data_IF_101667799132
#
_entry.id   IF_101667799132
#
_cell.length_a   1.000
_cell.length_b   1.000
_cell.length_c   1.000
_cell.angle_alpha   90.00
_cell.angle_beta   90.00
_cell.angle_gamma   90.00
#
_symmetry.space_group_name_H-M   'P 1'
#
loop_
_entity.id
_entity.type
_entity.pdbx_description
1 polymer ?
2 non-polymer ?
3 water ?
#
# COMPACT_ATOMS: atom_id res chain seq x y z
N UNK A 4 -11.63 -11.30 -14.23
CA UNK A 4 -12.81 -11.11 -13.41
C UNK A 4 -13.26 -9.65 -13.41
N UNK A 5 -14.56 -9.45 -13.16
CA UNK A 5 -15.14 -8.06 -13.11
C UNK A 5 -14.82 -7.41 -11.76
N UNK A 6 -14.23 -6.22 -11.80
CA UNK A 6 -13.96 -5.45 -10.58
C UNK A 6 -15.20 -4.59 -10.33
N UNK A 7 -16.06 -4.98 -9.39
CA UNK A 7 -17.29 -4.21 -9.22
C UNK A 7 -17.05 -2.84 -8.59
N UNK A 8 -16.37 -2.84 -7.45
CA UNK A 8 -16.22 -1.58 -6.66
C UNK A 8 -15.06 -0.72 -7.14
N UNK A 9 -15.38 0.56 -7.29
CA UNK A 9 -14.36 1.52 -7.79
C UNK A 9 -14.43 2.78 -6.95
N UNK A 10 -13.45 3.67 -7.14
CA UNK A 10 -13.58 5.01 -6.54
C UNK A 10 -14.41 5.88 -7.51
N UNK A 11 -14.58 7.14 -7.18
CA UNK A 11 -15.36 8.04 -8.07
C UNK A 11 -14.58 8.37 -9.35
N UNK A 12 -13.28 8.11 -9.38
CA UNK A 12 -12.40 8.28 -10.56
C UNK A 12 -12.35 6.97 -11.37
N UNK A 13 -13.19 5.99 -11.05
CA UNK A 13 -13.31 4.70 -11.77
C UNK A 13 -12.09 3.78 -11.62
N UNK A 14 -11.25 4.05 -10.63
CA UNK A 14 -10.08 3.19 -10.36
C UNK A 14 -10.47 2.16 -9.31
N UNK A 15 -9.77 1.04 -9.30
CA UNK A 15 -10.13 -0.09 -8.46
C UNK A 15 -9.69 0.02 -7.03
N UNK A 16 -9.93 -1.03 -6.25
CA UNK A 16 -9.57 -1.07 -4.85
C UNK A 16 -8.06 -1.08 -4.56
N UNK A 17 -7.26 -1.43 -5.55
CA UNK A 17 -5.79 -1.43 -5.44
C UNK A 17 -5.23 -0.09 -5.89
N UNK A 18 -6.08 0.81 -6.35
CA UNK A 18 -5.63 2.14 -6.81
C UNK A 18 -5.24 2.18 -8.28
N UNK A 19 -5.45 1.09 -8.99
CA UNK A 19 -5.05 1.03 -10.42
C UNK A 19 -6.26 1.05 -11.35
N UNK A 20 -6.06 1.39 -12.62
CA UNK A 20 -7.15 1.44 -13.59
C UNK A 20 -7.67 0.04 -13.92
N UNK A 21 -8.96 -0.03 -14.22
CA UNK A 21 -9.62 -1.27 -14.64
C UNK A 21 -9.38 -1.43 -16.14
N UNK A 22 -9.16 -2.65 -16.59
CA UNK A 22 -8.92 -2.90 -18.02
C UNK A 22 -10.20 -2.57 -18.80
N UNK A 23 -11.36 -2.87 -18.26
CA UNK A 23 -12.60 -2.61 -19.03
C UNK A 23 -12.79 -1.10 -19.26
N UNK A 24 -12.60 -0.29 -18.22
CA UNK A 24 -12.76 1.18 -18.38
C UNK A 24 -11.65 1.72 -19.28
N UNK A 25 -10.45 1.20 -19.13
CA UNK A 25 -9.33 1.64 -19.98
C UNK A 25 -9.72 1.39 -21.45
N UNK A 26 -10.22 0.21 -21.75
CA UNK A 26 -10.59 -0.16 -23.14
C UNK A 26 -11.77 0.70 -23.60
N UNK A 27 -12.72 0.96 -22.71
CA UNK A 27 -13.89 1.80 -23.05
C UNK A 27 -13.42 3.19 -23.46
N UNK A 28 -12.47 3.74 -22.73
CA UNK A 28 -11.97 5.09 -23.06
C UNK A 28 -11.18 5.03 -24.37
N UNK A 29 -10.41 3.99 -24.54
CA UNK A 29 -9.58 3.85 -25.75
C UNK A 29 -10.45 3.68 -27.00
N UNK A 30 -11.59 3.00 -26.90
CA UNK A 30 -12.51 2.79 -28.06
C UNK A 30 -13.13 4.12 -28.48
N UNK A 31 -13.35 5.04 -27.53
CA UNK A 31 -13.79 6.41 -27.85
C UNK A 31 -12.54 7.23 -28.20
N UNK A 32 -12.57 8.54 -28.41
CA UNK A 32 -11.25 9.18 -28.71
C UNK A 32 -10.37 9.48 -27.48
N UNK A 33 -10.45 8.74 -26.36
CA UNK A 33 -10.03 9.43 -25.13
C UNK A 33 -8.95 8.81 -24.26
N UNK A 34 -8.09 7.94 -24.77
CA UNK A 34 -7.07 7.34 -23.89
C UNK A 34 -6.02 8.35 -23.40
N UNK A 35 -5.81 9.44 -24.13
CA UNK A 35 -4.77 10.43 -23.78
C UNK A 35 -5.38 11.70 -23.23
N UNK A 36 -6.68 11.71 -22.98
CA UNK A 36 -7.30 12.91 -22.39
C UNK A 36 -6.97 12.99 -20.88
N UNK A 37 -7.29 14.11 -20.27
CA UNK A 37 -7.07 14.22 -18.82
C UNK A 37 -8.09 13.36 -18.09
N UNK A 38 -7.79 13.03 -16.84
CA UNK A 38 -8.76 12.25 -16.04
C UNK A 38 -10.10 13.00 -15.96
N UNK A 39 -10.09 14.31 -15.75
CA UNK A 39 -11.35 15.07 -15.69
C UNK A 39 -12.17 14.88 -16.96
N UNK A 40 -11.51 15.00 -18.11
CA UNK A 40 -12.22 14.87 -19.39
C UNK A 40 -12.73 13.44 -19.53
N UNK A 41 -11.93 12.46 -19.11
CA UNK A 41 -12.35 11.05 -19.23
C UNK A 41 -13.55 10.79 -18.33
N UNK A 42 -13.53 11.32 -17.13
CA UNK A 42 -14.67 11.12 -16.22
C UNK A 42 -15.91 11.82 -16.73
N UNK A 43 -15.76 12.95 -17.40
CA UNK A 43 -16.92 13.65 -18.00
C UNK A 43 -17.51 12.73 -19.07
N UNK A 44 -16.66 12.11 -19.86
CA UNK A 44 -17.15 11.18 -20.90
C UNK A 44 -17.85 9.98 -20.24
N UNK A 45 -17.24 9.37 -19.24
CA UNK A 45 -17.87 8.20 -18.57
C UNK A 45 -19.23 8.59 -17.97
N UNK A 46 -19.33 9.78 -17.38
CA UNK A 46 -20.59 10.26 -16.77
C UNK A 46 -21.63 10.50 -17.88
N UNK A 47 -21.20 10.87 -19.07
CA UNK A 47 -22.11 11.06 -20.22
C UNK A 47 -22.56 9.72 -20.80
N UNK A 48 -21.86 8.63 -20.47
CA UNK A 48 -22.17 7.27 -20.95
C UNK A 48 -22.66 6.34 -19.84
N UNK A 49 -23.48 6.88 -18.96
CA UNK A 49 -24.21 6.14 -17.89
C UNK A 49 -23.33 5.81 -16.68
N UNK A 50 -22.20 6.46 -16.54
CA UNK A 50 -21.38 6.31 -15.33
C UNK A 50 -21.04 4.88 -14.99
N UNK A 51 -21.56 4.36 -13.88
CA UNK A 51 -21.22 2.95 -13.45
C UNK A 51 -21.80 1.89 -14.38
N UNK A 52 -22.74 2.21 -15.25
CA UNK A 52 -23.30 1.26 -16.23
C UNK A 52 -22.62 1.43 -17.60
N UNK A 53 -21.51 2.15 -17.67
CA UNK A 53 -20.87 2.41 -18.97
C UNK A 53 -20.43 1.13 -19.68
N UNK A 54 -20.06 0.09 -18.96
CA UNK A 54 -19.58 -1.12 -19.64
C UNK A 54 -20.71 -1.96 -20.25
N UNK A 55 -21.97 -1.74 -19.87
CA UNK A 55 -23.20 -2.43 -20.38
C UNK A 55 -23.37 -3.89 -19.91
N UNK A 56 -22.37 -4.73 -20.09
CA UNK A 56 -22.54 -6.18 -19.77
C UNK A 56 -22.30 -6.47 -18.29
N UNK A 57 -21.79 -5.51 -17.56
CA UNK A 57 -21.58 -5.65 -16.10
C UNK A 57 -21.74 -4.29 -15.44
N UNK A 58 -21.99 -4.28 -14.14
CA UNK A 58 -22.19 -3.07 -13.36
C UNK A 58 -20.92 -2.75 -12.56
N UNK A 59 -20.69 -1.46 -12.33
CA UNK A 59 -19.75 -1.01 -11.32
C UNK A 59 -20.52 -0.31 -10.20
N UNK A 60 -19.82 -0.03 -9.11
CA UNK A 60 -20.45 0.67 -8.00
C UNK A 60 -19.36 1.47 -7.30
N UNK A 61 -19.64 2.76 -7.07
CA UNK A 61 -18.65 3.64 -6.46
C UNK A 61 -18.72 3.48 -4.95
N UNK A 62 -17.63 2.97 -4.36
CA UNK A 62 -17.55 2.83 -2.92
C UNK A 62 -16.72 3.91 -2.25
N UNK A 63 -15.81 4.56 -2.97
CA UNK A 63 -14.87 5.50 -2.37
C UNK A 63 -14.87 6.82 -3.11
N UNK A 64 -14.65 7.89 -2.36
CA UNK A 64 -14.25 9.17 -2.93
C UNK A 64 -12.74 9.31 -2.78
N UNK A 65 -12.05 9.57 -3.90
CA UNK A 65 -10.64 9.89 -3.83
C UNK A 65 -10.36 11.18 -4.55
N UNK A 66 -9.39 11.93 -4.03
CA UNK A 66 -8.76 13.00 -4.79
C UNK A 66 -7.55 12.42 -5.51
N UNK A 67 -7.46 12.63 -6.81
CA UNK A 67 -6.37 12.10 -7.61
C UNK A 67 -5.76 13.23 -8.44
N UNK A 68 -4.58 12.96 -8.98
CA UNK A 68 -4.01 13.81 -10.01
C UNK A 68 -4.87 13.77 -11.27
N UNK A 69 -4.57 14.65 -12.21
CA UNK A 69 -5.31 14.74 -13.47
C UNK A 69 -4.67 13.90 -14.58
N UNK A 70 -3.70 13.06 -14.27
CA UNK A 70 -3.11 12.18 -15.27
C UNK A 70 -4.17 11.30 -15.93
N UNK A 71 -3.92 10.95 -17.20
CA UNK A 71 -4.84 10.07 -17.92
C UNK A 71 -5.07 8.76 -17.16
N UNK A 72 -6.30 8.26 -17.29
CA UNK A 72 -6.76 7.07 -16.58
C UNK A 72 -5.74 5.93 -16.63
N UNK A 73 -5.17 5.65 -17.81
CA UNK A 73 -4.28 4.51 -17.92
C UNK A 73 -3.01 4.69 -17.08
N UNK A 74 -2.67 5.91 -16.69
CA UNK A 74 -1.49 6.19 -15.88
C UNK A 74 -1.82 6.41 -14.41
N UNK A 75 -3.07 6.18 -14.01
CA UNK A 75 -3.44 6.33 -12.60
C UNK A 75 -2.90 5.15 -11.79
N UNK A 76 -2.48 5.43 -10.56
CA UNK A 76 -1.89 4.44 -9.66
C UNK A 76 -2.26 4.83 -8.25
N UNK A 77 -1.98 3.99 -7.25
CA UNK A 77 -2.16 4.43 -5.86
C UNK A 77 -1.29 5.63 -5.50
N UNK A 78 -0.16 5.83 -6.19
CA UNK A 78 0.69 6.98 -5.91
C UNK A 78 0.10 8.28 -6.45
N UNK A 79 -1.00 8.22 -7.19
CA UNK A 79 -1.70 9.40 -7.68
C UNK A 79 -2.85 9.81 -6.77
N UNK A 80 -3.10 9.03 -5.71
CA UNK A 80 -4.17 9.36 -4.76
C UNK A 80 -3.63 10.36 -3.76
N UNK A 81 -4.40 11.41 -3.49
CA UNK A 81 -4.07 12.40 -2.47
C UNK A 81 -4.87 12.22 -1.18
N UNK A 82 -6.08 11.69 -1.27
CA UNK A 82 -6.92 11.47 -0.10
C UNK A 82 -7.98 10.44 -0.46
N UNK A 83 -8.55 9.80 0.58
CA UNK A 83 -9.51 8.74 0.37
C UNK A 83 -10.52 8.73 1.49
N UNK A 84 -11.79 8.49 1.14
CA UNK A 84 -12.85 8.33 2.12
C UNK A 84 -13.98 7.54 1.49
N UNK A 85 -14.98 7.19 2.31
CA UNK A 85 -16.17 6.56 1.78
C UNK A 85 -16.93 7.52 0.88
N UNK A 86 -17.47 6.99 -0.21
CA UNK A 86 -18.26 7.83 -1.11
C UNK A 86 -19.54 8.22 -0.39
N UNK A 87 -19.93 9.50 -0.53
CA UNK A 87 -20.99 10.05 0.32
C UNK A 87 -22.30 9.30 0.16
N UNK A 88 -22.61 8.85 -1.06
CA UNK A 88 -23.87 8.17 -1.31
C UNK A 88 -23.73 6.66 -1.37
N UNK A 89 -22.55 6.11 -1.10
CA UNK A 89 -22.42 4.67 -0.93
C UNK A 89 -22.86 4.33 0.48
N UNK A 90 -23.89 3.49 0.60
CA UNK A 90 -24.44 3.17 1.91
C UNK A 90 -24.16 1.74 2.31
N UNK A 91 -23.47 0.97 1.48
CA UNK A 91 -23.12 -0.38 1.81
C UNK A 91 -21.87 -0.45 2.69
N UNK A 92 -21.31 -1.65 2.75
CA UNK A 92 -20.12 -1.94 3.54
C UNK A 92 -18.89 -1.79 2.66
N UNK A 93 -17.95 -0.95 3.09
CA UNK A 93 -16.75 -0.68 2.31
C UNK A 93 -15.86 -1.91 2.21
N UNK A 94 -15.53 -2.38 1.01
CA UNK A 94 -14.57 -3.47 0.87
C UNK A 94 -13.15 -3.00 1.16
N UNK A 95 -12.20 -3.92 1.07
CA UNK A 95 -10.80 -3.56 1.26
C UNK A 95 -10.37 -2.54 0.22
N UNK A 96 -9.65 -1.51 0.68
CA UNK A 96 -9.07 -0.48 -0.16
C UNK A 96 -7.59 -0.34 0.16
N UNK A 97 -6.82 0.17 -0.80
CA UNK A 97 -5.37 0.25 -0.62
C UNK A 97 -5.01 1.21 0.54
N UNK A 98 -5.85 2.22 0.79
CA UNK A 98 -5.58 3.20 1.83
C UNK A 98 -6.75 3.23 2.82
N UNK A 99 -6.48 3.59 4.07
CA UNK A 99 -7.56 3.76 5.04
C UNK A 99 -8.49 4.90 4.70
N UNK A 100 -9.73 4.81 5.19
CA UNK A 100 -10.71 5.84 4.93
C UNK A 100 -10.41 7.09 5.75
N UNK A 101 -10.81 8.24 5.21
CA UNK A 101 -10.61 9.55 5.87
C UNK A 101 -9.13 9.81 6.13
N UNK A 102 -8.33 9.64 5.09
CA UNK A 102 -6.90 9.75 5.20
C UNK A 102 -6.35 10.68 4.12
N UNK A 103 -5.15 11.18 4.37
CA UNK A 103 -4.35 11.88 3.38
C UNK A 103 -3.13 11.04 3.04
N UNK A 104 -2.78 10.99 1.75
CA UNK A 104 -1.73 10.12 1.27
C UNK A 104 -0.46 10.92 1.01
N UNK A 105 0.68 10.36 1.40
CA UNK A 105 2.00 10.92 1.14
C UNK A 105 2.79 9.94 0.29
N UNK A 106 3.47 10.44 -0.74
CA UNK A 106 4.33 9.61 -1.56
C UNK A 106 5.77 10.08 -1.38
N UNK A 107 6.67 9.11 -1.21
CA UNK A 107 8.10 9.41 -1.09
C UNK A 107 8.61 9.93 -2.41
N UNK A 108 9.22 11.14 -2.40
CA UNK A 108 9.79 11.69 -3.63
C UNK A 108 11.23 11.22 -3.77
N UNK A 109 11.62 10.68 -4.92
CA UNK A 109 13.01 10.22 -5.09
C UNK A 109 13.99 11.36 -4.91
N UNK A 110 15.10 11.06 -4.23
CA UNK A 110 16.19 12.00 -4.03
C UNK A 110 17.37 11.62 -4.93
N UNK A 111 18.14 12.62 -5.33
CA UNK A 111 19.32 12.42 -6.17
C UNK A 111 20.55 12.90 -5.40
N UNK A 112 21.45 11.97 -5.09
CA UNK A 112 22.72 12.33 -4.47
C UNK A 112 23.59 13.07 -5.48
N UNK A 113 24.06 14.27 -5.11
CA UNK A 113 25.05 14.97 -5.94
C UNK A 113 26.26 14.09 -6.19
N UNK A 114 26.65 13.31 -5.19
CA UNK A 114 27.78 12.39 -5.24
C UNK A 114 27.28 11.03 -4.81
N UNK A 115 27.24 10.08 -5.73
CA UNK A 115 26.68 8.76 -5.44
C UNK A 115 27.54 8.05 -4.39
N UNK A 116 26.91 7.69 -3.27
CA UNK A 116 27.55 6.83 -2.29
C UNK A 116 27.41 5.38 -2.72
N UNK A 117 28.45 4.59 -2.47
CA UNK A 117 28.39 3.18 -2.85
C UNK A 117 27.60 2.39 -1.82
N UNK A 118 27.14 1.21 -2.24
CA UNK A 118 26.53 0.28 -1.32
C UNK A 118 25.18 0.73 -0.78
N UNK A 119 24.85 0.20 0.40
CA UNK A 119 23.51 0.41 0.96
C UNK A 119 23.22 1.89 1.18
N UNK A 120 24.21 2.67 1.62
CA UNK A 120 23.95 4.07 1.90
C UNK A 120 23.51 4.84 0.66
N UNK A 121 24.03 4.48 -0.51
CA UNK A 121 23.56 5.11 -1.73
C UNK A 121 22.11 4.78 -2.02
N UNK A 122 21.71 3.54 -1.74
CA UNK A 122 20.33 3.13 -1.98
C UNK A 122 19.38 3.88 -1.04
N UNK A 123 19.69 3.88 0.26
CA UNK A 123 18.77 4.50 1.21
C UNK A 123 18.78 6.03 1.06
N UNK A 124 19.92 6.61 0.64
CA UNK A 124 19.95 8.07 0.47
C UNK A 124 19.20 8.52 -0.77
N UNK A 125 18.82 7.60 -1.66
CA UNK A 125 17.87 7.92 -2.71
C UNK A 125 16.43 7.99 -2.20
N UNK A 126 16.20 7.62 -0.95
CA UNK A 126 14.88 7.67 -0.33
C UNK A 126 14.80 8.74 0.73
N UNK A 127 15.77 8.76 1.64
CA UNK A 127 15.80 9.60 2.81
C UNK A 127 17.14 10.32 2.94
N UNK A 128 17.13 11.60 3.31
CA UNK A 128 18.39 12.30 3.58
C UNK A 128 19.03 11.84 4.88
N UNK A 129 19.45 10.59 4.95
CA UNK A 129 20.04 10.04 6.15
C UNK A 129 21.54 9.92 5.96
N UNK A 130 22.27 10.11 7.05
CA UNK A 130 23.72 9.98 7.03
C UNK A 130 24.20 8.62 7.47
N UNK A 131 23.32 7.78 8.02
CA UNK A 131 23.71 6.47 8.52
C UNK A 131 22.47 5.60 8.62
N UNK A 132 22.61 4.27 8.66
CA UNK A 132 21.42 3.41 8.69
C UNK A 132 20.58 3.60 9.94
N UNK A 133 21.20 3.94 11.06
CA UNK A 133 20.48 4.06 12.32
C UNK A 133 19.60 5.29 12.39
N UNK A 134 19.74 6.24 11.47
CA UNK A 134 18.78 7.32 11.37
C UNK A 134 17.43 6.83 10.83
N UNK A 135 17.36 5.60 10.35
CA UNK A 135 16.10 5.03 9.87
C UNK A 135 15.33 4.48 11.07
N UNK A 136 14.02 4.63 11.04
CA UNK A 136 13.16 4.21 12.15
C UNK A 136 12.26 3.08 11.70
N UNK A 137 12.37 1.94 12.38
CA UNK A 137 11.58 0.77 12.04
C UNK A 137 10.11 0.98 12.44
N UNK A 138 9.21 0.61 11.54
CA UNK A 138 7.78 0.76 11.80
C UNK A 138 7.27 -0.39 12.67
N UNK A 139 6.10 -0.17 13.28
CA UNK A 139 5.44 -1.20 14.09
C UNK A 139 4.17 -1.61 13.37
N UNK A 140 4.22 -2.78 12.73
CA UNK A 140 3.09 -3.33 11.99
C UNK A 140 2.29 -4.26 12.90
N UNK A 141 0.98 -4.31 12.68
CA UNK A 141 0.13 -5.21 13.46
C UNK A 141 -1.04 -5.70 12.63
N UNK A 142 -1.53 -6.88 12.96
CA UNK A 142 -2.72 -7.38 12.30
C UNK A 142 -3.67 -7.97 13.34
N UNK A 143 -4.97 -7.73 13.15
CA UNK A 143 -6.00 -8.28 14.04
C UNK A 143 -6.34 -9.67 13.50
N UNK A 144 -5.86 -10.72 14.18
CA UNK A 144 -6.02 -12.04 13.59
C UNK A 144 -6.01 -13.10 14.67
N UNK A 145 -6.52 -14.27 14.27
CA UNK A 145 -6.62 -15.41 15.16
C UNK A 145 -5.25 -16.03 15.43
N UNK A 146 -5.05 -16.48 16.65
CA UNK A 146 -3.87 -17.25 17.02
C UNK A 146 -4.25 -18.72 16.99
N UNK A 147 -3.44 -19.53 16.31
CA UNK A 147 -3.76 -20.93 16.15
C UNK A 147 -3.59 -21.72 17.45
N UNK A 148 -2.87 -21.17 18.43
CA UNK A 148 -2.64 -21.87 19.68
C UNK A 148 -3.72 -21.58 20.71
N UNK A 149 -4.13 -20.32 20.87
CA UNK A 149 -5.07 -19.98 21.94
C UNK A 149 -6.44 -19.56 21.41
N UNK A 150 -6.60 -19.51 20.09
CA UNK A 150 -7.83 -19.25 19.36
C UNK A 150 -8.34 -17.81 19.52
N UNK A 151 -7.66 -16.95 20.26
CA UNK A 151 -8.10 -15.57 20.40
C UNK A 151 -7.77 -14.77 19.15
N UNK A 152 -8.66 -13.84 18.83
CA UNK A 152 -8.41 -12.85 17.78
C UNK A 152 -7.96 -11.57 18.48
N UNK A 153 -6.75 -11.12 18.16
CA UNK A 153 -6.18 -9.95 18.83
C UNK A 153 -5.20 -9.26 17.89
N UNK A 154 -4.77 -8.07 18.29
CA UNK A 154 -3.77 -7.34 17.51
C UNK A 154 -2.41 -7.96 17.76
N UNK A 155 -1.87 -8.62 16.74
CA UNK A 155 -0.56 -9.29 16.81
C UNK A 155 0.46 -8.44 16.07
N UNK A 156 1.53 -8.05 16.77
CA UNK A 156 2.64 -7.37 16.10
C UNK A 156 3.25 -8.32 15.08
N UNK A 157 3.62 -7.79 13.92
CA UNK A 157 3.99 -8.68 12.82
C UNK A 157 4.97 -7.98 11.90
N UNK A 158 5.63 -8.78 11.05
CA UNK A 158 6.19 -8.22 9.84
C UNK A 158 5.33 -8.69 8.67
N UNK A 159 5.89 -8.74 7.47
CA UNK A 159 5.05 -9.18 6.37
C UNK A 159 4.70 -10.67 6.44
N UNK A 160 5.46 -11.47 7.21
CA UNK A 160 5.32 -12.91 7.17
C UNK A 160 4.84 -13.54 8.47
N UNK A 161 5.35 -13.06 9.60
CA UNK A 161 5.11 -13.68 10.89
C UNK A 161 4.53 -12.69 11.89
N UNK A 162 3.60 -13.15 12.71
CA UNK A 162 3.02 -12.35 13.77
C UNK A 162 3.17 -13.07 15.10
N UNK A 163 3.10 -12.32 16.21
CA UNK A 163 3.25 -12.93 17.52
C UNK A 163 2.04 -12.60 18.38
N UNK A 164 1.47 -13.62 19.02
CA UNK A 164 0.26 -13.45 19.81
C UNK A 164 0.63 -12.91 21.18
N UNK A 165 -0.03 -11.82 21.58
CA UNK A 165 0.24 -11.26 22.90
C UNK A 165 -0.45 -12.01 24.02
N UNK A 166 -1.35 -12.96 23.73
CA UNK A 166 -2.01 -13.71 24.79
C UNK A 166 -1.17 -14.90 25.25
N UNK A 167 -0.45 -15.53 24.32
CA UNK A 167 0.23 -16.80 24.61
C UNK A 167 1.66 -16.88 24.10
N UNK A 168 2.14 -15.91 23.33
CA UNK A 168 3.50 -15.89 22.85
C UNK A 168 3.73 -16.67 21.57
N UNK A 169 2.69 -17.27 21.01
CA UNK A 169 2.85 -18.10 19.82
C UNK A 169 3.06 -17.25 18.57
N UNK A 170 4.03 -17.66 17.77
CA UNK A 170 4.20 -17.11 16.42
C UNK A 170 3.21 -17.74 15.45
N UNK A 171 2.57 -16.90 14.65
CA UNK A 171 1.57 -17.31 13.67
C UNK A 171 1.95 -16.73 12.32
N UNK A 172 1.73 -17.50 11.25
CA UNK A 172 1.86 -16.94 9.92
C UNK A 172 0.82 -15.85 9.71
N UNK A 173 1.26 -14.73 9.12
CA UNK A 173 0.33 -13.63 8.84
C UNK A 173 -0.67 -14.07 7.78
N UNK A 174 -1.95 -13.84 8.07
CA UNK A 174 -3.04 -14.10 7.13
C UNK A 174 -3.77 -12.78 6.90
N UNK A 175 -4.64 -12.78 5.89
CA UNK A 175 -5.40 -11.58 5.55
C UNK A 175 -6.34 -11.21 6.71
N UNK A 176 -6.40 -9.91 7.00
CA UNK A 176 -7.22 -9.39 8.07
C UNK A 176 -6.92 -7.91 8.25
N UNK A 177 -7.57 -7.27 9.21
CA UNK A 177 -7.28 -5.84 9.43
C UNK A 177 -5.82 -5.65 9.78
N UNK A 178 -5.18 -4.67 9.12
CA UNK A 178 -3.76 -4.42 9.29
C UNK A 178 -3.52 -2.93 9.46
N UNK A 179 -2.48 -2.62 10.25
CA UNK A 179 -2.01 -1.26 10.38
C UNK A 179 -0.49 -1.26 10.35
N UNK A 180 0.09 -0.12 9.93
CA UNK A 180 1.52 0.10 10.01
C UNK A 180 1.91 1.02 11.16
N UNK A 181 0.98 1.31 12.08
CA UNK A 181 1.30 2.15 13.22
C UNK A 181 1.50 3.60 12.79
N UNK A 182 2.21 4.34 13.64
CA UNK A 182 2.57 5.70 13.29
C UNK A 182 3.66 5.69 12.22
N UNK A 183 3.61 6.67 11.32
CA UNK A 183 4.67 6.79 10.32
C UNK A 183 5.86 7.54 10.90
N UNK A 184 6.98 6.88 11.11
CA UNK A 184 8.16 7.58 11.63
C UNK A 184 8.88 8.32 10.52
N UNK A 185 9.68 9.31 10.93
CA UNK A 185 10.66 9.90 10.04
C UNK A 185 11.62 8.81 9.58
N UNK A 186 12.02 8.88 8.30
CA UNK A 186 12.94 7.89 7.72
C UNK A 186 12.41 6.48 7.94
N UNK A 187 11.11 6.31 7.64
CA UNK A 187 10.39 5.06 7.94
C UNK A 187 10.90 3.88 7.13
N UNK A 188 11.14 2.76 7.82
CA UNK A 188 11.52 1.52 7.16
C UNK A 188 10.81 0.36 7.87
N UNK A 189 10.72 -0.77 7.16
CA UNK A 189 10.39 -2.05 7.73
C UNK A 189 11.59 -2.96 7.49
N UNK A 190 12.20 -3.45 8.57
CA UNK A 190 13.39 -4.29 8.49
C UNK A 190 13.02 -5.74 8.74
N UNK A 191 13.52 -6.63 7.89
CA UNK A 191 13.30 -8.05 8.09
C UNK A 191 14.58 -8.80 7.82
N UNK A 192 14.82 -9.89 8.55
CA UNK A 192 15.98 -10.74 8.22
C UNK A 192 15.92 -11.19 6.77
N UNK A 193 17.07 -11.15 6.09
CA UNK A 193 17.12 -11.43 4.66
C UNK A 193 17.64 -12.84 4.42
N UNK A 194 16.84 -13.76 3.91
CA UNK A 194 17.35 -15.13 3.69
C UNK A 194 18.52 -15.19 2.73
N UNK A 195 18.50 -14.36 1.67
CA UNK A 195 19.61 -14.36 0.74
C UNK A 195 20.91 -13.96 1.43
N UNK A 196 20.86 -12.95 2.30
CA UNK A 196 22.05 -12.49 2.99
C UNK A 196 22.61 -13.56 3.93
N UNK A 197 21.72 -14.37 4.51
CA UNK A 197 22.13 -15.39 5.47
C UNK A 197 22.67 -16.64 4.81
N UNK A 198 22.31 -16.90 3.56
CA UNK A 198 22.78 -18.09 2.85
C UNK A 198 24.22 -17.88 2.40
N UNK A 199 25.17 -18.73 2.81
CA UNK A 199 26.57 -18.51 2.42
C UNK A 199 26.82 -18.65 0.94
N UNK A 200 26.00 -19.41 0.22
CA UNK A 200 26.19 -19.54 -1.23
C UNK A 200 25.64 -18.35 -2.01
N UNK A 201 24.96 -17.41 -1.34
CA UNK A 201 24.47 -16.19 -1.98
C UNK A 201 25.10 -14.99 -1.29
N UNK A 202 24.58 -14.61 -0.12
CA UNK A 202 25.26 -13.68 0.75
C UNK A 202 24.97 -12.21 0.51
N UNK A 203 25.61 -11.36 1.30
CA UNK A 203 25.25 -9.92 1.33
C UNK A 203 25.47 -9.16 0.04
N UNK A 204 26.27 -9.66 -0.91
CA UNK A 204 26.47 -8.94 -2.15
C UNK A 204 25.44 -9.31 -3.23
N UNK A 205 24.33 -9.93 -2.83
CA UNK A 205 23.36 -10.44 -3.78
C UNK A 205 22.68 -9.30 -4.55
N UNK A 206 22.00 -9.68 -5.63
CA UNK A 206 21.27 -8.72 -6.46
C UNK A 206 19.87 -8.47 -5.91
N UNK A 207 19.18 -7.51 -6.52
CA UNK A 207 17.78 -7.28 -6.18
C UNK A 207 16.94 -8.51 -6.55
N UNK A 208 17.22 -9.13 -7.70
CA UNK A 208 16.52 -10.36 -8.07
C UNK A 208 16.75 -11.45 -7.04
N UNK A 209 18.00 -11.59 -6.57
CA UNK A 209 18.28 -12.56 -5.52
C UNK A 209 17.44 -12.30 -4.28
N UNK A 210 17.24 -11.03 -3.92
CA UNK A 210 16.42 -10.73 -2.74
C UNK A 210 15.02 -11.32 -2.90
N UNK A 211 14.32 -10.97 -3.99
CA UNK A 211 12.94 -11.41 -4.16
C UNK A 211 12.84 -12.91 -4.39
N UNK A 212 13.88 -13.51 -4.98
CA UNK A 212 13.85 -14.95 -5.22
C UNK A 212 13.96 -15.75 -3.93
N UNK A 213 14.40 -15.14 -2.84
CA UNK A 213 14.60 -15.89 -1.60
C UNK A 213 13.87 -15.32 -0.39
N UNK A 214 13.18 -14.19 -0.53
CA UNK A 214 12.54 -13.53 0.60
C UNK A 214 11.27 -14.23 1.07
N UNK A 215 10.61 -14.96 0.16
CA UNK A 215 9.27 -15.54 0.35
C UNK A 215 8.20 -14.47 0.58
N UNK A 216 8.48 -13.23 0.21
CA UNK A 216 7.52 -12.12 0.32
C UNK A 216 7.02 -11.82 -1.09
N UNK A 217 5.77 -12.17 -1.37
CA UNK A 217 5.19 -11.94 -2.69
C UNK A 217 5.05 -10.44 -2.99
N UNK A 218 5.32 -10.07 -4.23
CA UNK A 218 5.15 -8.69 -4.65
C UNK A 218 4.29 -8.65 -5.91
N UNK A 219 3.79 -7.46 -6.20
CA UNK A 219 3.09 -7.20 -7.45
C UNK A 219 4.05 -6.50 -8.41
N UNK A 220 4.23 -7.08 -9.58
CA UNK A 220 5.08 -6.49 -10.60
C UNK A 220 4.24 -5.62 -11.52
N UNK A 221 4.61 -4.35 -11.65
CA UNK A 221 3.86 -3.48 -12.54
C UNK A 221 4.80 -2.43 -13.10
N UNK A 222 4.82 -2.32 -14.43
CA UNK A 222 5.67 -1.39 -15.16
C UNK A 222 7.08 -1.34 -14.58
N UNK A 223 7.64 -2.53 -14.35
CA UNK A 223 9.02 -2.65 -13.92
C UNK A 223 9.30 -2.41 -12.45
N UNK A 224 8.29 -2.10 -11.65
CA UNK A 224 8.45 -1.94 -10.21
C UNK A 224 7.73 -3.06 -9.47
N UNK A 225 8.26 -3.41 -8.29
CA UNK A 225 7.66 -4.42 -7.43
C UNK A 225 7.24 -3.78 -6.13
N UNK A 226 6.00 -4.03 -5.70
CA UNK A 226 5.48 -3.44 -4.47
C UNK A 226 4.69 -4.48 -3.68
N UNK A 227 4.55 -4.21 -2.37
CA UNK A 227 3.67 -5.00 -1.52
C UNK A 227 2.86 -4.04 -0.66
N UNK A 228 1.55 -4.21 -0.67
CA UNK A 228 0.66 -3.38 0.12
C UNK A 228 0.40 -4.03 1.47
N UNK A 229 0.36 -3.21 2.52
CA UNK A 229 0.13 -3.68 3.88
C UNK A 229 -0.28 -2.50 4.74
N UNK A 230 -1.37 -2.66 5.49
CA UNK A 230 -1.67 -1.71 6.56
C UNK A 230 -1.74 -0.24 6.18
N UNK A 231 -2.31 0.06 5.02
CA UNK A 231 -2.42 1.44 4.59
C UNK A 231 -1.20 2.00 3.91
N UNK A 232 -0.20 1.17 3.63
CA UNK A 232 1.01 1.62 2.97
C UNK A 232 1.27 0.75 1.75
N UNK A 233 2.09 1.28 0.85
CA UNK A 233 2.57 0.56 -0.32
C UNK A 233 4.08 0.51 -0.20
N UNK A 234 4.63 -0.69 0.00
CA UNK A 234 6.03 -0.83 0.32
C UNK A 234 6.84 -1.27 -0.89
N UNK A 235 8.11 -0.85 -0.90
CA UNK A 235 9.07 -1.31 -1.89
C UNK A 235 10.39 -1.62 -1.20
N UNK A 236 11.11 -2.62 -1.72
CA UNK A 236 12.41 -3.01 -1.19
C UNK A 236 13.50 -2.04 -1.63
N UNK A 237 14.37 -1.66 -0.71
CA UNK A 237 15.45 -0.71 -0.97
C UNK A 237 16.80 -1.40 -1.07
N UNK A 238 17.11 -2.26 -0.11
CA UNK A 238 18.40 -2.92 -0.08
C UNK A 238 18.60 -3.52 1.30
N UNK A 239 19.77 -4.12 1.49
CA UNK A 239 20.10 -4.79 2.73
C UNK A 239 21.31 -4.15 3.40
N UNK A 240 21.29 -4.18 4.74
CA UNK A 240 22.40 -3.72 5.56
C UNK A 240 22.47 -4.62 6.78
N UNK A 241 23.68 -5.09 7.09
CA UNK A 241 23.92 -6.04 8.18
C UNK A 241 22.93 -7.20 8.14
N UNK A 242 22.69 -7.72 6.93
CA UNK A 242 21.84 -8.89 6.66
C UNK A 242 20.38 -8.66 7.01
N UNK A 243 19.93 -7.41 7.08
CA UNK A 243 18.52 -7.10 7.20
C UNK A 243 18.07 -6.38 5.94
N UNK A 244 16.93 -6.81 5.38
CA UNK A 244 16.29 -6.15 4.25
C UNK A 244 15.50 -4.94 4.72
N UNK A 245 15.67 -3.81 4.03
CA UNK A 245 14.95 -2.58 4.35
C UNK A 245 13.92 -2.32 3.26
N UNK A 246 12.66 -2.21 3.66
CA UNK A 246 11.56 -1.81 2.80
C UNK A 246 11.08 -0.42 3.23
N UNK A 247 10.57 0.36 2.28
CA UNK A 247 10.09 1.69 2.64
C UNK A 247 8.66 1.86 2.17
N UNK A 248 7.83 2.63 2.90
CA UNK A 248 6.47 2.89 2.45
C UNK A 248 6.45 3.99 1.40
N UNK A 249 6.67 3.59 0.15
CA UNK A 249 6.66 4.53 -0.96
C UNK A 249 5.38 5.34 -0.99
N UNK A 250 4.26 4.75 -0.56
CA UNK A 250 3.05 5.51 -0.27
C UNK A 250 2.61 5.17 1.15
N UNK A 251 2.15 6.19 1.88
CA UNK A 251 1.58 5.97 3.20
C UNK A 251 0.37 6.89 3.35
N UNK A 252 -0.50 6.55 4.30
CA UNK A 252 -1.64 7.42 4.58
C UNK A 252 -1.59 7.88 6.03
N UNK A 253 -2.39 8.90 6.32
CA UNK A 253 -2.43 9.52 7.64
C UNK A 253 -3.90 9.74 7.97
N UNK A 254 -4.41 9.00 8.97
CA UNK A 254 -5.77 9.22 9.41
C UNK A 254 -5.87 10.27 10.50
N UNK A 255 -4.74 10.85 10.90
CA UNK A 255 -4.71 11.71 12.06
C UNK A 255 -3.54 11.30 12.92
N UNK A 256 -2.84 12.29 13.49
CA UNK A 256 -1.75 12.05 14.43
C UNK A 256 -0.60 11.27 13.80
N UNK A 257 -0.49 11.32 12.47
CA UNK A 257 0.55 10.61 11.76
C UNK A 257 0.34 9.12 11.69
N UNK A 258 -0.84 8.63 12.05
CA UNK A 258 -1.08 7.20 12.12
C UNK A 258 -1.58 6.65 10.78
N UNK A 259 -1.09 5.47 10.38
CA UNK A 259 -1.42 4.91 9.08
C UNK A 259 -2.80 4.28 9.02
N UNK A 260 -3.50 4.16 10.15
CA UNK A 260 -4.88 3.69 10.10
C UNK A 260 -4.97 2.18 9.89
N UNK A 261 -6.17 1.73 9.52
CA UNK A 261 -6.44 0.30 9.37
C UNK A 261 -7.04 0.05 8.00
N UNK A 262 -6.49 -0.93 7.31
CA UNK A 262 -7.06 -1.39 6.05
C UNK A 262 -7.42 -2.86 6.15
N UNK A 263 -8.33 -3.26 5.29
CA UNK A 263 -8.78 -4.64 5.28
C UNK A 263 -10.23 -4.70 4.88
N UNK A 264 -10.75 -5.92 4.86
CA UNK A 264 -12.17 -6.05 4.59
C UNK A 264 -12.96 -5.76 5.86
N UNK A 265 -14.03 -5.01 5.68
CA UNK A 265 -14.95 -4.68 6.77
C UNK A 265 -14.20 -4.08 7.96
N UNK A 266 -13.50 -2.97 7.70
CA UNK A 266 -12.77 -2.27 8.73
C UNK A 266 -13.21 -0.83 8.92
N UNK A 267 -14.35 -0.43 8.33
CA UNK A 267 -14.72 0.99 8.41
C UNK A 267 -14.87 1.44 9.85
N UNK A 268 -15.56 0.65 10.67
CA UNK A 268 -15.79 1.06 12.05
C UNK A 268 -14.51 0.99 12.87
N UNK A 269 -13.71 -0.05 12.67
CA UNK A 269 -12.41 -0.19 13.33
C UNK A 269 -11.53 1.03 13.07
N UNK A 270 -11.42 1.43 11.80
CA UNK A 270 -10.56 2.56 11.44
C UNK A 270 -11.06 3.85 12.08
N UNK A 271 -12.37 4.06 12.12
CA UNK A 271 -12.93 5.23 12.78
C UNK A 271 -12.68 5.18 14.28
N UNK A 272 -12.87 4.00 14.88
CA UNK A 272 -12.70 3.88 16.32
C UNK A 272 -11.26 4.09 16.74
N UNK A 273 -10.31 3.68 15.89
CA UNK A 273 -8.89 3.83 16.21
C UNK A 273 -8.51 5.30 16.42
N UNK A 274 -9.06 6.18 15.58
CA UNK A 274 -8.72 7.60 15.68
C UNK A 274 -8.95 8.15 17.08
N UNK A 275 -9.99 7.65 17.77
CA UNK A 275 -10.34 8.22 19.05
C UNK A 275 -9.27 8.01 20.11
N UNK A 276 -8.47 6.94 20.03
CA UNK A 276 -7.50 6.70 21.08
C UNK A 276 -6.16 7.38 20.80
N UNK A 277 -6.03 8.09 19.69
CA UNK A 277 -4.75 8.71 19.38
C UNK A 277 -4.56 10.04 20.10
N UNK A 278 -5.58 10.54 20.78
CA UNK A 278 -5.48 11.84 21.43
C UNK A 278 -6.46 11.89 22.59
N UNK A 279 -6.28 12.91 23.43
CA UNK A 279 -7.23 13.22 24.50
C UNK A 279 -7.15 14.70 24.84
X LIG B 1 -2.32 -16.97 21.26
X LIG C 1 19.89 -9.33 1.74
X LIG D 1 -16.35 -2.28 -16.61
#
# INVERSE_FOLDING_TARGET
GSMAVTRYVDNNFCGPDGYPLDCIKDFLARAGKSMCTLSEQLDYIESKRGVYCCRDHDHEIAWFTERSDKSYEHQTPFEIKSAKKFDTFKGECPKFVFPLNSKVKVIQPRVEKKKTEGFMGRIRSVYPVASPQECNNMHLSTLMKCNHCDEVSWQTCDFLKATCEHCGTENLVIEGPTTCGYLPTNAVVKMPCPACQDPEIGPEHSVADYHNHSNIETRLRKGGRTRCFGGCVFAYVGCYNKRAYWVPRASADIGSGHTGITGDNVETLNEDLLEILSR
ZN ZN
ZN ZN
ZN ZN
#
